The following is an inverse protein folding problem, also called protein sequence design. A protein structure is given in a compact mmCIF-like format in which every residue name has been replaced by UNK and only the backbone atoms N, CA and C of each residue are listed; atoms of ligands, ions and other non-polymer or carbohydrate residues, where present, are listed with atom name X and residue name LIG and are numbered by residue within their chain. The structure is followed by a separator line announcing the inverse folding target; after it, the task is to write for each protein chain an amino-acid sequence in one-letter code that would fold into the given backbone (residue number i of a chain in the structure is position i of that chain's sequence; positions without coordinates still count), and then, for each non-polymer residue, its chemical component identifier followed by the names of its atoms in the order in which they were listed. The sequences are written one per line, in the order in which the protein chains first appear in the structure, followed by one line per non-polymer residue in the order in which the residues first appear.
data_IF_357346479967
#
_entry.id   IF_357346479967
#
_cell.length_a   1.000
_cell.length_b   1.000
_cell.length_c   1.000
_cell.angle_alpha   90.00
_cell.angle_beta   90.00
_cell.angle_gamma   90.00
#
_symmetry.space_group_name_H-M   'P 1'
#
loop_
_entity.id
_entity.type
_entity.pdbx_description
1 polymer ?
#
# COMPACT_ATOMS: atom_id res chain seq x y z
N UNK A 1 -70.49 -8.19 1.43
CA UNK A 1 -69.40 -7.77 0.14
C UNK A 1 -69.08 -6.38 0.09
N UNK A 2 -68.48 -5.28 1.49
CA UNK A 2 -68.50 -4.58 1.23
C UNK A 2 -67.45 -4.12 2.10
N UNK A 3 -66.72 -5.23 2.93
CA UNK A 3 -65.67 -5.20 3.84
C UNK A 3 -64.67 -6.01 3.66
N UNK A 4 -64.73 -6.50 2.11
CA UNK A 4 -63.71 -7.72 1.77
C UNK A 4 -62.85 -7.09 0.79
N UNK A 5 -63.15 -5.59 -0.09
CA UNK A 5 -62.70 -4.53 -0.86
C UNK A 5 -61.59 -4.04 -0.22
N UNK A 6 -61.62 -3.69 1.18
CA UNK A 6 -60.72 -2.64 1.66
C UNK A 6 -59.58 -3.61 2.79
N UNK A 7 -59.53 -4.72 2.66
CA UNK A 7 -58.43 -5.45 2.75
C UNK A 7 -57.32 -5.58 1.76
N UNK A 8 -57.37 -5.53 0.40
CA UNK A 8 -57.07 -6.12 -0.60
C UNK A 8 -55.90 -4.82 -1.49
N UNK A 9 -56.56 -3.02 -0.84
CA UNK A 9 -55.80 -2.16 -1.02
C UNK A 9 -54.27 -2.33 -0.26
N UNK A 10 -54.31 -2.27 1.09
CA UNK A 10 -52.82 -2.64 1.90
C UNK A 10 -52.01 -2.79 1.07
N UNK A 11 -52.32 -4.22 0.55
CA UNK A 11 -50.89 -5.28 0.05
C UNK A 11 -50.37 -4.84 -0.91
N UNK A 12 -50.28 -3.82 -2.00
CA UNK A 12 -49.71 -3.00 -2.61
C UNK A 12 -48.94 -2.43 -2.59
N UNK A 13 -48.72 -1.78 -1.12
CA UNK A 13 -47.83 -0.68 -1.14
C UNK A 13 -46.10 -1.38 -0.23
N UNK A 14 -46.35 -2.57 -0.39
CA UNK A 14 -44.85 -3.31 -0.78
C UNK A 14 -44.58 -3.39 -2.00
N UNK A 15 -44.35 -2.50 -2.64
CA UNK A 15 -43.94 -2.33 -3.73
C UNK A 15 -42.02 -1.68 -4.07
N UNK A 16 -41.33 -2.15 -4.31
CA UNK A 16 -39.65 -1.52 -4.97
C UNK A 16 -39.36 -0.77 -3.64
N UNK A 17 -38.76 -1.01 -2.75
CA UNK A 17 -37.41 -1.30 -2.27
C UNK A 17 -36.35 -0.88 -3.65
N UNK A 18 -36.56 0.25 -3.78
CA UNK A 18 -35.43 1.17 -5.04
C UNK A 18 -33.69 0.62 -4.37
N UNK A 19 -33.30 -0.11 -5.19
CA UNK A 19 -31.98 -0.67 -4.39
C UNK A 19 -31.28 0.44 -4.36
N UNK A 20 -30.23 1.15 -3.55
CA UNK A 20 -29.28 2.10 -3.32
C UNK A 20 -28.02 1.54 -3.73
N UNK A 21 -27.63 2.36 -4.86
CA UNK A 21 -26.61 1.72 -5.69
C UNK A 21 -25.16 2.87 -5.62
N UNK A 22 -24.54 2.71 -5.09
CA UNK A 22 -22.83 4.20 -5.31
C UNK A 22 -22.19 3.63 -5.78
N UNK A 23 -21.42 4.46 -6.07
CA UNK A 23 -19.44 4.19 -6.39
C UNK A 23 -18.78 5.00 -5.74
N UNK A 24 -17.26 4.74 -5.63
CA UNK A 24 -16.51 5.27 -5.34
C UNK A 24 -15.29 5.28 -6.52
N UNK A 25 -14.13 6.52 -6.70
CA UNK A 25 -13.67 6.56 -7.66
C UNK A 25 -12.49 5.86 -6.65
N UNK A 26 -12.03 5.05 -7.27
CA UNK A 26 -10.91 3.62 -6.07
C UNK A 26 -9.13 4.90 -6.35
N UNK A 27 -9.18 5.80 -7.59
CA UNK A 27 -7.62 6.16 -7.69
C UNK A 27 -7.43 7.65 -6.80
N UNK A 28 -8.76 8.28 -6.82
CA UNK A 28 -8.89 9.60 -6.09
C UNK A 28 -9.06 9.21 -4.24
N UNK A 29 -10.00 8.04 -3.97
CA UNK A 29 -9.60 7.42 -2.87
C UNK A 29 -8.30 7.34 -2.25
N UNK A 30 -7.44 6.33 -3.29
CA UNK A 30 -6.19 5.77 -2.67
C UNK A 30 -5.30 7.49 -2.59
N UNK A 31 -5.36 8.36 -3.54
CA UNK A 31 -4.47 9.49 -3.67
C UNK A 31 -4.98 10.03 -2.93
N UNK A 32 -5.91 10.66 -2.02
CA UNK A 32 -6.45 11.49 -0.71
C UNK A 32 -6.54 10.70 0.45
N UNK A 33 -6.53 9.26 1.01
CA UNK A 33 -6.75 8.81 1.92
C UNK A 33 -5.22 8.81 2.70
N UNK A 34 -5.24 9.64 3.75
CA UNK A 34 -3.93 9.50 4.68
C UNK A 34 -3.50 8.92 5.26
N UNK A 35 -3.71 7.32 5.69
CA UNK A 35 -3.12 6.44 6.23
C UNK A 35 -2.41 5.96 4.87
N UNK A 36 -2.81 6.07 4.03
CA UNK A 36 -2.32 5.67 2.42
C UNK A 36 -1.10 6.58 2.48
N UNK A 37 -1.20 7.77 2.71
CA UNK A 37 0.01 9.39 1.98
C UNK A 37 1.11 8.70 3.36
N UNK A 38 0.63 8.48 4.65
CA UNK A 38 1.56 8.33 5.69
C UNK A 38 2.02 6.94 5.71
N UNK A 39 1.74 5.59 5.22
CA UNK A 39 2.16 4.14 4.73
C UNK A 39 3.41 5.02 3.75
N UNK A 40 2.85 5.40 2.61
CA UNK A 40 4.16 5.89 2.09
C UNK A 40 5.06 6.59 1.62
N UNK A 41 4.73 7.74 2.81
CA UNK A 41 5.76 8.50 3.37
C UNK A 41 6.83 7.90 4.30
N UNK A 42 6.42 6.94 5.16
CA UNK A 42 7.40 5.74 5.94
C UNK A 42 7.84 5.05 5.31
N UNK A 43 7.46 4.63 3.91
CA UNK A 43 8.07 3.58 3.11
C UNK A 43 9.58 4.07 2.64
N UNK A 44 9.29 5.95 2.45
CA UNK A 44 10.09 6.52 1.49
C UNK A 44 11.06 6.89 2.32
N UNK A 45 11.02 7.05 3.81
CA UNK A 45 12.05 7.49 4.59
C UNK A 45 12.95 6.40 4.96
N UNK A 46 12.38 4.95 5.08
CA UNK A 46 13.18 3.81 5.34
C UNK A 46 13.94 3.44 3.93
N UNK A 47 13.14 3.50 2.81
CA UNK A 47 13.74 3.15 1.37
C UNK A 47 15.15 4.51 0.81
N UNK A 48 15.14 5.93 1.78
CA UNK A 48 15.97 6.59 1.43
C UNK A 48 17.25 6.50 2.35
N UNK A 49 17.12 5.54 3.78
CA UNK A 49 17.99 5.34 4.93
C UNK A 49 18.92 4.18 4.26
N UNK A 50 17.97 3.18 3.87
CA UNK A 50 18.76 2.12 3.27
C UNK A 50 19.34 2.39 1.81
N UNK A 51 19.45 3.25 1.01
CA UNK A 51 19.84 3.94 -0.04
C UNK A 51 21.16 4.48 0.56
N UNK A 52 21.18 5.71 1.09
CA UNK A 52 22.01 6.13 1.71
C UNK A 52 23.46 5.52 2.69
N UNK A 53 22.73 4.11 3.38
CA UNK A 53 23.52 2.95 3.79
C UNK A 53 24.14 2.34 3.05
N UNK A 54 23.63 2.02 1.72
CA UNK A 54 24.31 1.64 0.58
C UNK A 54 25.56 2.42 0.17
N UNK A 55 24.87 3.50 -0.11
CA UNK A 55 26.02 4.32 -0.22
C UNK A 55 27.65 4.59 0.45
N UNK A 56 27.20 4.25 1.47
CA UNK A 56 27.90 4.64 2.74
C UNK A 56 29.09 3.54 2.62
N UNK A 57 28.53 2.50 2.55
CA UNK A 57 29.29 0.98 2.63
C UNK A 57 30.28 0.55 1.35
N UNK A 58 29.26 1.08 -0.36
CA UNK A 58 30.17 0.95 -1.11
C UNK A 58 31.29 2.19 -1.13
N UNK A 59 31.17 3.34 -0.44
CA UNK A 59 32.22 3.93 -0.43
C UNK A 59 33.36 3.93 0.81
N UNK A 60 33.05 2.76 1.83
CA UNK A 60 33.71 2.30 2.96
C UNK A 60 34.73 1.09 1.94
N UNK A 61 34.13 0.19 1.14
CA UNK A 61 34.55 -0.71 0.82
C UNK A 61 35.86 -0.31 -0.48
N UNK A 62 34.67 0.76 -1.40
CA UNK A 62 36.50 1.11 -2.17
C UNK A 62 37.77 1.35 -1.34
N UNK A 63 37.53 2.85 -0.59
CA UNK A 63 38.39 2.69 0.67
C UNK A 63 39.20 1.81 1.12
N UNK A 64 38.85 0.78 1.74
CA UNK A 64 39.13 -0.31 1.75
C UNK A 64 40.30 -1.26 0.34
N UNK A 65 39.40 -1.45 -0.54
CA UNK A 65 39.66 -2.03 -1.95
C UNK A 65 41.59 -1.46 -1.84
N UNK A 66 40.98 0.06 -2.21
CA UNK A 66 42.58 0.71 -2.49
C UNK A 66 44.09 0.83 -1.71
N UNK A 67 43.28 0.99 0.05
CA UNK A 67 44.10 0.64 1.02
C UNK A 67 45.08 -1.04 0.83
N UNK A 68 43.88 -2.11 0.45
CA UNK A 68 44.84 -3.53 0.17
C UNK A 68 45.57 -3.21 -0.65
N UNK A 69 45.43 -2.82 -1.78
CA UNK A 69 46.17 -2.79 -3.40
C UNK A 69 47.49 -2.08 -3.26
N UNK A 70 47.17 -1.13 -1.97
CA UNK A 70 48.75 -0.40 -1.86
C UNK A 70 49.63 -1.32 -0.98
N UNK A 71 48.86 -1.87 -0.12
CA UNK A 71 49.18 -2.71 1.09
C UNK A 71 50.19 -4.00 0.05
N UNK A 72 49.32 -4.98 -0.62
CA UNK A 72 49.68 -5.94 -1.17
C UNK A 72 50.77 -6.08 -2.34
N UNK A 73 51.58 -4.50 -2.74
CA UNK A 73 52.37 -4.78 -3.37
C UNK A 73 53.55 -5.27 -2.47
N UNK A 74 53.34 -4.88 -1.49
CA UNK A 74 54.63 -5.06 0.20
C UNK A 74 54.75 -6.30 0.50
N UNK A 75 53.72 -7.77 0.41
CA UNK A 75 53.05 -8.63 1.02
C UNK A 75 54.19 -9.50 0.65
N UNK A 76 54.31 -10.56 1.39
CA UNK A 76 54.34 -11.95 0.43
C UNK A 76 53.35 -12.64 -0.33
N UNK A 77 53.29 -12.88 -1.31
CA UNK A 77 52.36 -13.36 -2.33
C UNK A 77 51.25 -14.64 -1.56
N UNK A 78 51.89 -15.44 -0.67
CA UNK A 78 50.56 -16.38 -0.05
C UNK A 78 49.62 -15.34 0.52
N UNK A 79 50.21 -14.51 1.20
CA UNK A 79 49.65 -13.61 3.03
C UNK A 79 48.79 -12.15 1.92
N UNK A 80 49.04 -12.16 0.50
CA UNK A 80 48.24 -10.90 -0.24
C UNK A 80 46.75 -11.97 -1.00
N UNK A 81 47.25 -13.21 -1.35
CA UNK A 81 46.09 -13.94 -1.72
C UNK A 81 44.96 -14.60 -1.00
N UNK A 82 45.74 -14.72 0.62
CA UNK A 82 44.91 -14.83 1.50
C UNK A 82 43.51 -13.65 1.98
N UNK A 83 44.15 -12.61 2.19
CA UNK A 83 43.50 -11.24 2.83
C UNK A 83 42.75 -10.95 1.50
N UNK A 84 42.81 -10.74 0.35
CA UNK A 84 42.19 -10.89 -1.30
C UNK A 84 40.79 -11.69 -0.96
N UNK A 85 41.00 -13.24 -0.73
CA UNK A 85 40.24 -14.40 -0.67
C UNK A 85 38.93 -13.55 0.42
N UNK A 86 39.83 -13.15 1.47
CA UNK A 86 38.82 -12.86 2.86
C UNK A 86 38.28 -11.66 2.14
N UNK A 87 39.12 -10.62 1.44
CA UNK A 87 38.13 -9.57 0.90
C UNK A 87 36.57 -9.87 0.32
N UNK A 88 37.33 -10.52 -0.79
CA UNK A 88 36.35 -11.27 -1.65
C UNK A 88 35.11 -11.81 -0.55
N UNK A 89 35.28 -12.69 -0.18
CA UNK A 89 34.25 -13.20 0.83
C UNK A 89 33.50 -11.94 1.54
N UNK A 90 34.30 -11.16 2.24
CA UNK A 90 33.37 -9.47 2.95
C UNK A 90 32.54 -9.06 1.88
N UNK A 91 32.75 -9.17 0.75
CA UNK A 91 32.06 -8.03 -0.68
C UNK A 91 31.07 -8.98 -0.30
N UNK A 92 30.93 -10.38 -0.75
CA UNK A 92 29.94 -10.89 -0.95
C UNK A 92 28.65 -10.90 0.02
N UNK A 93 29.70 -11.21 1.14
CA UNK A 93 28.51 -11.30 2.64
C UNK A 93 27.65 -9.87 2.08
N UNK A 94 28.55 -8.65 2.18
CA UNK A 94 27.72 -7.33 2.20
C UNK A 94 26.83 -7.61 1.29
N UNK A 95 27.12 -7.65 -0.04
CA UNK A 95 26.25 -7.75 -1.03
C UNK A 95 24.82 -8.65 -0.62
N UNK A 96 24.92 -9.85 -0.33
CA UNK A 96 23.98 -10.37 0.11
C UNK A 96 23.12 -9.87 1.04
N UNK A 97 23.60 -9.36 2.43
CA UNK A 97 22.86 -8.66 3.67
C UNK A 97 21.97 -7.80 2.68
N UNK A 98 22.70 -6.68 2.24
CA UNK A 98 22.08 -5.49 1.40
C UNK A 98 21.03 -6.05 0.39
N UNK A 99 21.10 -6.88 0.05
CA UNK A 99 19.93 -7.69 -0.88
C UNK A 99 18.56 -7.90 0.16
N UNK A 100 18.98 -8.87 0.92
CA UNK A 100 18.40 -8.93 1.98
C UNK A 100 16.97 -8.17 2.89
N UNK A 101 18.16 -6.78 3.08
CA UNK A 101 17.91 -5.76 3.96
C UNK A 101 16.63 -5.20 2.22
N UNK A 102 17.00 -5.02 1.19
CA UNK A 102 15.79 -4.31 0.34
C UNK A 102 14.59 -5.34 -0.30
N UNK A 103 14.84 -6.72 -0.30
CA UNK A 103 13.73 -7.78 0.23
C UNK A 103 12.35 -7.45 1.51
N UNK A 104 13.35 -7.74 2.40
CA UNK A 104 12.69 -6.81 3.78
C UNK A 104 11.76 -5.63 3.61
N UNK A 105 12.77 -5.08 2.94
CA UNK A 105 11.76 -3.23 3.08
C UNK A 105 10.90 -3.61 2.12
N UNK A 106 10.93 -3.96 1.01
CA UNK A 106 9.84 -4.06 -0.11
C UNK A 106 8.68 -5.34 0.41
N UNK A 107 8.94 -6.29 0.97
CA UNK A 107 8.01 -7.24 1.60
C UNK A 107 7.22 -6.64 2.92
N UNK A 108 7.82 -5.59 3.44
CA UNK A 108 7.29 -4.75 4.69
C UNK A 108 6.00 -3.90 4.12
N UNK A 109 6.27 -3.21 2.90
CA UNK A 109 5.98 -1.61 2.38
C UNK A 109 4.23 -2.90 1.90
N UNK A 110 4.59 -4.12 0.76
CA UNK A 110 3.50 -4.72 0.92
C UNK A 110 2.17 -4.71 1.08
N UNK A 111 3.26 -5.42 2.75
CA UNK A 111 1.65 -5.73 3.76
C UNK A 111 1.79 -4.74 4.48
N UNK A 112 1.72 -3.71 5.20
CA UNK A 112 1.52 -2.52 4.98
C UNK A 112 -0.12 -1.87 4.05
N UNK A 113 0.70 -1.51 2.40
CA UNK A 113 -0.43 -1.45 1.70
C UNK A 113 -1.62 -2.59 1.54
N UNK A 114 -1.35 -3.74 1.83
CA UNK A 114 -2.21 -4.64 1.70
C UNK A 114 -3.13 -4.53 2.70
N UNK A 115 -2.47 -3.82 3.81
CA UNK A 115 -3.40 -3.50 5.18
C UNK A 115 -4.08 -2.42 5.14
N UNK A 116 -3.38 -1.44 4.57
CA UNK A 116 -4.30 -0.11 4.02
C UNK A 116 -6.03 -0.51 3.00
N UNK A 117 -5.73 -1.13 1.93
CA UNK A 117 -6.54 -1.76 1.18
C UNK A 117 -7.78 -2.48 1.71
N UNK A 118 -7.28 -3.30 2.31
CA UNK A 118 -8.26 -4.43 3.62
C UNK A 118 -9.23 -3.57 4.38
N UNK A 119 -8.19 -2.14 5.15
CA UNK A 119 -8.68 -1.62 5.91
C UNK A 119 -10.06 -0.68 5.27
N UNK A 120 -9.58 -0.20 4.10
CA UNK A 120 -10.46 0.94 3.38
C UNK A 120 -11.75 -0.31 2.43
N UNK A 121 -11.58 -1.45 2.33
CA UNK A 121 -13.00 -2.23 1.91
C UNK A 121 -13.58 -2.03 2.71
N UNK A 122 -13.54 -2.94 4.56
CA UNK A 122 -13.95 -2.72 5.36
C UNK A 122 -14.95 -2.07 5.95
N UNK A 123 -14.28 -0.82 5.77
CA UNK A 123 -15.27 0.52 6.39
C UNK A 123 -15.89 1.11 4.85
N UNK A 124 -15.56 0.78 3.71
CA UNK A 124 -16.73 0.75 2.46
C UNK A 124 -18.02 -0.13 3.09
N UNK A 125 -17.44 -1.44 3.21
CA UNK A 125 -18.82 -2.57 3.49
C UNK A 125 -19.25 -1.54 4.68
N UNK A 126 -18.92 -1.08 5.82
CA UNK A 126 -20.04 -0.96 7.27
C UNK A 126 -20.26 0.37 6.68
N UNK A 127 -19.75 1.46 5.70
CA UNK A 127 -20.45 2.53 5.15
C UNK A 127 -21.69 2.20 4.30
N UNK A 128 -21.27 1.20 3.59
CA UNK A 128 -22.57 0.74 2.77
C UNK A 128 -23.83 0.22 3.50
N UNK A 129 -23.63 -0.66 4.42
CA UNK A 129 -24.56 -1.07 5.33
C UNK A 129 -25.13 -0.27 6.42
N UNK A 130 -24.51 0.43 6.81
CA UNK A 130 -25.00 1.72 7.71
C UNK A 130 -26.04 2.84 7.14
N UNK A 131 -25.49 3.02 5.81
CA UNK A 131 -26.60 3.64 4.61
C UNK A 131 -27.55 2.86 4.16
N UNK A 132 -28.00 1.56 3.90
CA UNK A 132 -28.65 0.96 2.96
C UNK A 132 -28.70 0.96 1.96
N UNK A 133 -27.12 1.04 1.62
CA UNK A 133 -26.52 0.45 -0.36
C UNK A 133 -27.34 -0.69 0.09
N UNK A 134 -27.24 -1.70 -1.13
CA UNK A 134 -26.71 -3.09 -2.00
C UNK A 134 -25.66 -3.08 -1.97
N UNK A 135 -25.21 -1.57 -3.14
CA UNK A 135 -23.69 -2.37 -3.90
C UNK A 135 -23.37 -0.56 -3.64
N UNK A 136 -21.71 -1.06 -3.52
CA UNK A 136 -20.85 0.10 -3.59
C UNK A 136 -19.59 -0.61 -4.59
N UNK A 137 -19.63 0.26 -6.07
CA UNK A 137 -18.56 -0.36 -7.04
C UNK A 137 -17.88 0.82 -6.57
N UNK A 138 -16.57 -0.20 -7.47
CA UNK A 138 -15.43 0.68 -7.10
C UNK A 138 -15.60 1.17 -8.86
N UNK A 139 -14.97 2.56 -8.79
CA UNK A 139 -15.01 3.57 -10.47
C UNK A 139 -13.77 4.40 -10.58
N UNK A 140 -14.04 5.54 -11.63
CA UNK A 140 -12.31 5.93 -11.87
C UNK A 140 -11.79 4.82 -12.63
N UNK A 141 -10.21 5.20 -13.32
CA UNK A 141 -9.36 4.37 -14.17
C UNK A 141 -9.22 3.08 -13.70
N UNK A 142 -9.48 2.12 -14.51
CA UNK A 142 -9.73 0.63 -14.11
C UNK A 142 -10.91 0.02 -13.45
N UNK A 143 -11.53 1.28 -12.85
CA UNK A 143 -12.67 0.32 -12.46
C UNK A 143 -14.07 0.10 -13.69
N UNK A 144 -15.18 -0.57 -12.21
CA UNK A 144 -15.99 -1.24 -12.82
C UNK A 144 -16.95 -0.38 -13.34
N UNK A 145 -16.89 1.07 -12.84
CA UNK A 145 -18.47 2.48 -13.42
C UNK A 145 -17.84 3.04 -14.66
N UNK A 146 -18.05 2.48 -15.37
CA UNK A 146 -17.46 3.81 -16.66
C UNK A 146 -18.54 5.00 -16.79
N UNK A 147 -20.03 4.93 -16.04
CA UNK A 147 -20.82 5.79 -15.90
C UNK A 147 -22.12 5.85 -14.75
N UNK A 148 -21.62 6.98 -13.98
CA UNK A 148 -22.54 7.14 -13.12
C UNK A 148 -22.62 8.84 -12.73
N UNK A 149 -24.25 8.66 -12.13
CA UNK A 149 -24.86 9.90 -12.34
C UNK A 149 -23.82 10.38 -10.58
N UNK A 150 -23.67 12.00 -10.17
CA UNK A 150 -23.10 12.42 -9.13
C UNK A 150 -23.51 12.32 -7.77
N UNK A 151 -25.08 12.36 -7.72
CA UNK A 151 -25.90 11.99 -6.96
C UNK A 151 -25.51 10.55 -6.02
N UNK A 152 -24.56 9.83 -7.11
CA UNK A 152 -24.23 8.49 -6.69
C UNK A 152 -22.70 8.30 -6.40
N UNK A 153 -22.32 9.02 -6.52
CA UNK A 153 -20.67 9.45 -6.47
C UNK A 153 -20.36 9.68 -4.70
N UNK A 154 -19.91 8.05 -4.16
CA UNK A 154 -20.14 8.31 -2.78
C UNK A 154 -18.25 9.10 -2.40
N UNK A 155 -17.77 9.09 -3.20
CA UNK A 155 -15.90 9.04 -3.33
C UNK A 155 -15.60 10.06 -1.93
N UNK A 156 -16.14 11.17 -1.86
CA UNK A 156 -15.77 12.21 -1.11
C UNK A 156 -16.20 11.93 0.69
N UNK A 157 -17.41 11.68 0.30
CA UNK A 157 -18.34 11.25 1.70
C UNK A 157 -16.96 10.06 2.29
N UNK A 158 -16.87 9.31 1.66
CA UNK A 158 -15.96 8.04 1.90
C UNK A 158 -14.63 8.04 2.45
N UNK A 159 -14.01 9.27 1.74
CA UNK A 159 -12.48 9.77 1.74
C UNK A 159 -12.71 10.46 3.47
N UNK A 160 -13.57 11.19 3.18
CA UNK A 160 -14.12 12.20 4.57
C UNK A 160 -13.86 11.27 6.12
N UNK A 161 -14.52 10.39 5.59
CA UNK A 161 -15.33 9.20 6.69
C UNK A 161 -13.84 8.42 7.58
N UNK A 162 -13.01 8.03 6.11
CA UNK A 162 -11.84 7.49 6.40
C UNK A 162 -10.67 8.30 6.92
N UNK A 163 -10.63 9.02 6.09
CA UNK A 163 -10.11 10.37 6.60
C UNK A 163 -10.10 10.36 8.98
N UNK A 164 -11.35 10.38 8.66
CA UNK A 164 -11.44 10.95 10.12
C UNK A 164 -11.40 9.82 11.38
N UNK A 165 -11.97 8.78 10.63
CA UNK A 165 -11.52 7.53 11.55
C UNK A 165 -10.21 7.12 11.97
N UNK A 166 -9.34 7.66 10.70
CA UNK A 166 -7.69 7.61 10.76
C UNK A 166 -7.28 8.30 11.47
N UNK A 167 -7.89 9.14 12.36
CA UNK A 167 -7.31 10.10 12.99
C UNK A 167 -7.26 10.21 14.85
N UNK A 168 -8.27 9.22 14.94
CA UNK A 168 -8.87 8.80 16.41
C UNK A 168 -7.92 7.44 16.80
#
# INVERSE_FOLDING_TARGET
MKKVILGLVFITLMACQQEKIGYVDNVKLMNEYQEKIDVEARFKVKADALSKKRDSISQAFQIEAQAFQSKAQSMPQQKAQEEYAAFQQKGQFIGQQLQQEDQQLQASGQVEMDSVISNVKKEIEAYGKANGYSYILGGGEGGSVLYGTEKNNLTDDVIKMLNEKYKQ
#
